data_IF_098191060473
#
_entry.id   IF_098191060473
#
_cell.length_a   1.000
_cell.length_b   1.000
_cell.length_c   1.000
_cell.angle_alpha   90.00
_cell.angle_beta   90.00
_cell.angle_gamma   90.00
#
_symmetry.space_group_name_H-M   'P 1'
#
loop_
_entity.id
_entity.type
_entity.pdbx_description
1 polymer ?
#
# COMPACT_ATOMS: atom_id res chain seq x y z
N UNK A 1 -13.02 -6.80 -20.41
CA UNK A 1 -12.73 -6.62 -19.56
C UNK A 1 -13.94 -6.73 -18.36
N UNK A 2 -13.05 -7.07 -16.89
CA UNK A 2 -14.17 -6.79 -15.93
C UNK A 2 -13.35 -6.01 -15.03
N UNK A 3 -14.08 -5.26 -13.61
CA UNK A 3 -13.41 -4.82 -12.89
C UNK A 3 -13.79 -4.70 -11.72
N UNK A 4 -13.23 -5.29 -10.87
CA UNK A 4 -13.46 -5.81 -9.50
C UNK A 4 -13.39 -4.52 -8.79
N UNK A 5 -14.20 -3.43 -7.89
CA UNK A 5 -13.90 -2.80 -6.70
C UNK A 5 -14.17 -3.01 -5.63
N UNK A 6 -12.77 -3.23 -4.39
CA UNK A 6 -12.84 -3.67 -3.07
C UNK A 6 -13.13 -2.74 -2.28
N UNK A 7 -13.91 -2.27 -1.30
CA UNK A 7 -14.01 -1.38 -0.54
C UNK A 7 -14.43 -1.72 0.59
N UNK A 8 -13.65 -1.03 2.11
CA UNK A 8 -13.96 -1.28 3.22
C UNK A 8 -15.21 -0.11 3.78
N UNK A 9 -16.15 -1.00 4.21
CA UNK A 9 -17.22 -0.30 5.12
C UNK A 9 -17.65 0.09 6.52
N UNK A 10 -16.20 -0.12 6.90
CA UNK A 10 -15.98 -0.18 8.54
C UNK A 10 -14.64 -0.06 8.94
N UNK A 11 -14.55 0.28 9.99
CA UNK A 11 -13.08 0.76 10.90
C UNK A 11 -11.86 0.12 10.90
N UNK A 12 -11.70 -0.51 9.37
CA UNK A 12 -9.82 -1.05 9.02
C UNK A 12 -9.66 -2.38 9.14
N UNK A 13 -10.59 -3.02 10.30
CA UNK A 13 -10.41 -4.45 10.49
C UNK A 13 -11.23 -5.78 9.61
N UNK A 14 -11.76 -4.85 9.13
CA UNK A 14 -12.62 -5.72 8.50
C UNK A 14 -12.56 -7.14 7.42
N UNK A 15 -10.65 -7.12 7.65
CA UNK A 15 -10.36 -8.36 6.45
C UNK A 15 -10.54 -8.19 5.17
N UNK A 16 -10.26 -6.89 4.62
CA UNK A 16 -10.14 -6.67 3.37
C UNK A 16 -9.36 -7.12 2.48
N UNK A 17 -7.46 -6.82 3.48
CA UNK A 17 -6.43 -7.35 2.70
C UNK A 17 -6.87 -8.63 2.03
N UNK A 18 -7.36 -9.39 3.32
CA UNK A 18 -7.49 -11.19 2.25
C UNK A 18 -8.33 -11.25 1.24
N UNK A 19 -9.25 -10.51 1.08
CA UNK A 19 -10.43 -10.31 -0.47
C UNK A 19 -9.57 -9.85 -1.29
N UNK A 20 -8.98 -8.93 -1.37
CA UNK A 20 -7.96 -8.46 -2.05
C UNK A 20 -6.34 -9.42 -2.58
N UNK A 21 -6.04 -10.15 -1.88
CA UNK A 21 -4.82 -10.85 -1.95
C UNK A 21 -5.54 -11.75 -2.66
N UNK A 22 -6.72 -12.76 -2.07
CA UNK A 22 -7.57 -13.58 -3.12
C UNK A 22 -7.66 -13.34 -4.90
N UNK A 23 -8.45 -11.92 -4.74
CA UNK A 23 -8.92 -11.03 -6.09
C UNK A 23 -7.09 -11.08 -7.16
N UNK A 24 -6.62 -10.77 -6.48
CA UNK A 24 -5.55 -9.87 -7.01
C UNK A 24 -4.56 -11.87 -7.70
N UNK A 25 -4.30 -12.67 -7.26
CA UNK A 25 -4.70 -13.95 -7.86
C UNK A 25 -5.20 -14.14 -9.40
N UNK A 26 -6.04 -13.36 -9.37
CA UNK A 26 -6.89 -13.97 -10.38
C UNK A 26 -6.95 -12.56 -11.63
N UNK A 27 -6.58 -11.31 -11.02
CA UNK A 27 -6.61 -10.15 -12.25
C UNK A 27 -5.17 -10.03 -12.72
N UNK A 28 -5.31 -9.33 -13.85
CA UNK A 28 -4.20 -8.92 -14.35
C UNK A 28 -3.64 -7.37 -14.03
N UNK A 29 -3.90 -6.92 -13.46
CA UNK A 29 -3.64 -5.79 -12.90
C UNK A 29 -4.40 -5.58 -11.40
N UNK A 30 -3.42 -5.04 -10.51
CA UNK A 30 -3.97 -4.56 -9.01
C UNK A 30 -3.70 -3.18 -9.44
N UNK A 31 -4.79 -2.45 -8.95
CA UNK A 31 -4.32 -1.12 -8.38
C UNK A 31 -4.90 -0.52 -7.02
N UNK A 32 -4.17 0.30 -6.05
CA UNK A 32 -4.25 0.74 -5.27
C UNK A 32 -4.38 2.38 -5.24
N UNK A 33 -5.74 2.72 -5.04
CA UNK A 33 -6.52 3.95 -5.83
C UNK A 33 -6.10 4.53 -4.86
N UNK A 34 -6.12 4.42 -3.55
CA UNK A 34 -6.39 5.32 -2.13
C UNK A 34 -5.59 4.97 -1.37
N UNK A 35 -5.61 6.00 0.02
CA UNK A 35 -4.64 5.66 1.38
C UNK A 35 -3.46 5.87 1.34
N UNK A 36 -2.62 5.33 2.76
CA UNK A 36 -1.52 6.35 2.52
C UNK A 36 -0.55 4.88 2.93
N UNK A 37 0.88 5.17 4.23
CA UNK A 37 1.70 4.31 4.65
C UNK A 37 1.22 4.00 6.13
N UNK A 38 -0.08 4.49 7.05
CA UNK A 38 -0.28 4.37 8.16
C UNK A 38 -0.81 2.97 8.42
N UNK A 39 -1.50 2.20 7.59
CA UNK A 39 -1.38 0.91 7.77
C UNK A 39 -1.14 -0.23 6.87
N UNK A 40 -0.84 -1.45 7.34
CA UNK A 40 -0.43 -2.22 6.48
C UNK A 40 -1.15 -3.63 7.01
N UNK A 41 -0.64 -5.21 5.56
CA UNK A 41 -1.42 -5.94 6.08
C UNK A 41 0.09 -6.80 5.78
N UNK A 42 -0.56 -8.07 5.91
CA UNK A 42 0.61 -9.40 5.84
C UNK A 42 -0.01 -10.05 5.06
N UNK A 43 0.80 -10.09 3.67
CA UNK A 43 -0.11 -11.31 3.13
C UNK A 43 1.17 -12.91 2.77
N UNK A 44 0.81 -14.08 2.62
CA UNK A 44 1.21 -15.27 3.24
C UNK A 44 1.45 -16.06 1.71
N UNK A 45 2.43 -16.14 0.95
CA UNK A 45 2.95 -16.75 -0.45
C UNK A 45 3.86 -17.79 -0.20
N UNK A 46 3.24 -18.98 -0.63
CA UNK A 46 4.49 -20.21 0.09
C UNK A 46 4.63 -20.23 1.26
N UNK A 47 3.93 -20.20 2.16
CA UNK A 47 4.72 -20.11 3.82
C UNK A 47 5.50 -19.14 3.94
N UNK A 48 5.72 -18.02 3.24
CA UNK A 48 6.60 -16.79 3.72
C UNK A 48 6.03 -15.67 3.46
N UNK A 49 5.94 -15.02 4.81
CA UNK A 49 5.46 -13.77 5.31
C UNK A 49 5.42 -12.20 4.42
N UNK A 50 5.37 -11.78 3.75
CA UNK A 50 5.61 -10.52 3.63
C UNK A 50 4.47 -9.23 4.11
N UNK A 51 5.09 -7.93 4.57
CA UNK A 51 4.40 -6.88 4.96
C UNK A 51 4.30 -6.52 3.87
N UNK A 52 3.21 -5.70 3.86
CA UNK A 52 3.00 -4.69 2.59
C UNK A 52 2.49 -3.21 3.19
N UNK A 53 2.71 -2.29 3.08
CA UNK A 53 2.19 -1.34 3.45
C UNK A 53 1.53 0.29 2.13
N UNK A 54 2.11 0.05 1.43
CA UNK A 54 1.84 1.00 -0.19
C UNK A 54 1.78 0.29 -1.15
N UNK A 55 2.87 -0.86 -0.96
CA UNK A 55 2.71 -2.00 -2.07
C UNK A 55 1.08 -2.38 -2.45
N UNK A 56 0.56 -2.61 -3.69
CA UNK A 56 -0.14 -3.51 -3.89
C UNK A 56 0.19 -5.12 -3.81
N UNK A 57 -0.89 -5.87 -3.14
CA UNK A 57 -0.56 -7.21 -3.29
C UNK A 57 -0.28 -8.02 -4.55
N UNK A 58 -0.48 -7.38 -5.45
CA UNK A 58 -0.14 -8.08 -7.18
C UNK A 58 1.08 -8.05 -7.01
N UNK A 59 2.53 -7.21 -6.62
CA UNK A 59 2.80 -7.38 -6.03
C UNK A 59 4.43 -8.64 -6.36
N UNK A 60 3.51 -9.41 -5.29
CA UNK A 60 4.21 -10.61 -5.55
C UNK A 60 4.12 -11.85 -6.87
N UNK A 61 3.27 -11.37 -7.61
CA UNK A 61 3.22 -11.89 -8.81
C UNK A 61 3.52 -11.22 -10.29
N UNK A 62 4.79 -12.00 -10.24
CA UNK A 62 5.38 -11.01 -11.42
C UNK A 62 4.42 -10.92 -13.32
N UNK A 63 3.69 -11.68 -13.16
CA UNK A 63 2.58 -11.25 -14.37
C UNK A 63 1.57 -10.06 -14.24
N UNK A 64 1.40 -9.75 -13.42
CA UNK A 64 0.18 -8.53 -13.10
C UNK A 64 1.20 -6.95 -12.74
N UNK A 65 0.30 -5.99 -13.52
CA UNK A 65 0.90 -5.16 -13.52
C UNK A 65 0.15 -4.40 -12.04
N UNK A 66 1.31 -3.45 -11.22
CA UNK A 66 0.51 -3.14 -10.08
C UNK A 66 0.71 -1.68 -10.45
N UNK A 67 -0.33 -1.30 -9.94
CA UNK A 67 -0.54 0.56 -9.86
C UNK A 67 -0.45 1.21 -8.49
N UNK A 68 0.03 2.14 -8.20
CA UNK A 68 0.08 3.34 -6.76
C UNK A 68 -0.80 4.10 -7.84
N UNK A 69 -2.32 4.53 -7.48
CA UNK A 69 -3.42 5.68 -8.43
C UNK A 69 -2.71 6.66 -7.51
N UNK A 70 -3.46 7.64 -8.17
CA UNK A 70 -3.53 9.30 -7.61
C UNK A 70 -3.92 9.68 -6.50
N UNK A 71 -4.80 8.91 -5.76
CA UNK A 71 -5.54 8.91 -5.03
C UNK A 71 -4.88 8.09 -3.41
N UNK A 72 -3.67 8.18 -3.87
CA UNK A 72 -2.40 7.55 -2.81
C UNK A 72 -1.65 8.84 -2.08
N UNK A 73 -1.12 8.37 -1.14
CA UNK A 73 -0.23 9.27 -0.61
C UNK A 73 0.96 8.57 0.28
N UNK A 74 2.05 8.97 -0.84
CA UNK A 74 3.19 8.26 -1.40
C UNK A 74 3.97 9.15 -0.36
N UNK A 75 4.93 8.32 0.74
CA UNK A 75 6.02 8.43 1.39
C UNK A 75 7.07 7.69 0.53
N UNK A 76 7.88 8.44 -0.07
CA UNK A 76 9.02 7.50 -0.75
C UNK A 76 9.97 6.88 -0.16
N UNK A 77 10.47 7.37 0.94
CA UNK A 77 11.33 6.28 1.88
C UNK A 77 10.56 5.19 2.28
N UNK A 78 9.33 4.51 2.40
CA UNK A 78 8.63 4.16 3.37
C UNK A 78 8.08 3.02 1.69
N UNK A 79 7.77 3.57 0.75
CA UNK A 79 7.92 2.84 -1.02
C UNK A 79 9.20 1.84 -1.13
N UNK A 80 10.70 2.83 -1.09
CA UNK A 80 11.62 2.02 -1.54
C UNK A 80 11.99 1.19 -0.40
N UNK A 81 12.10 1.81 0.92
CA UNK A 81 12.07 0.06 1.64
C UNK A 81 11.34 -0.56 1.76
N UNK A 82 10.45 -0.89 1.00
CA UNK A 82 9.24 -2.02 0.93
C UNK A 82 10.29 -2.59 -0.99
N UNK A 83 9.94 -1.84 -1.19
CA UNK A 83 10.91 -2.33 -2.56
C UNK A 83 12.27 -3.13 -2.66
N UNK A 84 12.98 -2.59 -1.48
CA UNK A 84 14.26 -3.19 -1.06
C UNK A 84 14.31 -4.60 -0.62
N UNK A 85 13.10 -4.73 0.85
CA UNK A 85 12.41 -5.43 1.42
C UNK A 85 12.05 -6.96 0.70
N UNK A 86 11.06 -6.30 -0.78
CA UNK A 86 10.88 -7.40 -1.79
C UNK A 86 12.25 -7.96 -2.41
N UNK A 87 12.94 -7.14 -3.13
CA UNK A 87 14.10 -7.57 -3.87
C UNK A 87 14.90 -8.51 -2.62
N UNK A 88 15.22 -8.46 -1.74
CA UNK A 88 15.79 -9.50 -0.86
C UNK A 88 15.18 -9.96 -0.78
N UNK A 89 13.53 -10.58 -0.56
CA UNK A 89 13.17 -12.08 -0.80
C UNK A 89 12.60 -12.57 -2.23
N UNK A 90 13.65 -11.44 -3.60
CA UNK A 90 13.34 -12.59 -4.70
C UNK A 90 12.31 -12.00 -5.26
N UNK A 91 11.50 -10.78 -5.04
CA UNK A 91 10.60 -10.61 -5.89
C UNK A 91 11.26 -9.40 -6.43
N UNK A 92 11.00 -9.39 -7.63
CA UNK A 92 11.16 -8.09 -8.82
C UNK A 92 10.10 -7.24 -8.64
N UNK A 93 9.86 -5.34 -8.52
CA UNK A 93 9.01 -5.17 -8.18
C UNK A 93 9.15 -4.07 -9.86
N UNK A 94 9.29 -5.01 -10.48
CA UNK A 94 9.58 -3.88 -11.75
C UNK A 94 8.04 -3.80 -12.68
N UNK A 95 6.95 -4.27 -12.27
CA UNK A 95 6.17 -4.08 -12.62
C UNK A 95 4.91 -3.11 -11.85
N UNK A 96 5.75 -3.02 -11.22
CA UNK A 96 5.24 -0.91 -10.28
C UNK A 96 5.24 0.05 -10.97
N UNK A 97 4.10 0.63 -11.16
CA UNK A 97 3.93 2.15 -11.59
C UNK A 97 3.17 2.71 -10.52
N UNK A 98 3.43 4.13 -10.60
CA UNK A 98 3.09 4.87 -9.61
C UNK A 98 3.04 6.37 -10.96
N UNK A 99 1.47 6.78 -10.19
CA UNK A 99 0.72 8.20 -11.05
C UNK A 99 1.54 9.11 -10.77
N UNK A 100 2.03 9.77 -11.73
CA UNK A 100 2.82 11.20 -11.29
C UNK A 100 1.75 12.37 -10.76
N UNK A 101 0.30 11.70 -10.62
CA UNK A 101 -0.57 12.38 -9.81
C UNK A 101 -0.59 12.34 -8.44
N UNK A 102 0.20 11.49 -7.93
CA UNK A 102 0.03 10.66 -6.37
C UNK A 102 0.58 11.75 -5.54
N UNK A 103 0.07 12.29 -4.38
CA UNK A 103 0.72 13.03 -3.79
C UNK A 103 1.63 12.67 -2.43
N UNK A 104 2.57 13.53 -2.52
CA UNK A 104 3.96 13.22 -1.78
C UNK A 104 4.08 13.84 -0.79
N UNK A 105 4.38 12.53 0.82
CA UNK A 105 4.86 12.61 1.98
C UNK A 105 6.07 13.57 1.94
N UNK A 106 6.31 14.38 2.17
CA UNK A 106 7.89 15.22 2.72
C UNK A 106 7.82 15.50 4.07
N UNK A 107 9.44 15.70 4.38
CA UNK A 107 9.51 14.86 6.06
C UNK A 107 9.33 16.29 6.92
N UNK A 108 8.69 17.61 5.96
CA UNK A 108 7.75 18.96 6.95
C UNK A 108 6.51 18.30 6.95
N UNK A 109 5.02 17.24 6.74
CA UNK A 109 4.61 17.29 6.30
C UNK A 109 4.12 16.19 7.93
N UNK A 110 5.40 15.61 8.32
CA UNK A 110 5.71 14.67 9.42
C UNK A 110 5.95 15.07 10.40
N UNK A 111 6.50 16.33 10.51
CA UNK A 111 6.67 17.30 11.77
C UNK A 111 5.73 18.04 11.88
N UNK A 112 4.63 18.52 11.15
CA UNK A 112 3.77 19.26 11.02
C UNK A 112 2.51 18.51 12.41
N UNK A 113 2.40 17.45 11.27
CA UNK A 113 1.55 16.26 12.13
C UNK A 113 1.55 15.85 13.64
N UNK A 114 3.23 15.79 13.87
CA UNK A 114 3.69 16.03 14.91
C UNK A 114 3.66 16.74 16.10
N UNK A 115 3.88 18.02 15.66
CA UNK A 115 3.62 19.40 16.46
C UNK A 115 2.18 19.72 16.37
N UNK A 116 1.21 19.24 15.75
CA UNK A 116 -0.42 19.56 15.50
C UNK A 116 -0.48 18.49 16.77
N UNK A 117 -0.17 17.48 16.73
CA UNK A 117 0.05 16.29 18.08
C UNK A 117 0.11 16.78 19.26
N UNK A 118 1.18 17.13 18.90
CA UNK A 118 1.76 17.62 20.71
C UNK A 118 0.65 18.85 20.97
N UNK A 119 0.15 19.50 20.43
CA UNK A 119 -0.89 20.77 20.52
C UNK A 119 -1.99 20.32 20.65
N UNK A 120 -2.29 19.58 20.45
CA UNK A 120 -3.77 18.44 20.89
C UNK A 120 -3.76 18.16 22.27
N UNK A 121 -2.81 17.48 22.92
CA UNK A 121 -2.09 17.16 24.00
C UNK A 121 -3.22 15.91 24.64
N UNK A 122 -3.91 15.99 25.07
CA UNK A 122 -4.68 14.96 25.88
C UNK A 122 -5.91 14.48 24.87
N UNK A 123 -6.21 15.33 23.79
CA UNK A 123 -6.93 15.14 22.32
C UNK A 123 -6.48 14.57 21.37
N UNK A 124 -5.29 13.93 21.49
CA UNK A 124 -4.75 13.16 20.46
C UNK A 124 -5.83 11.93 19.48
N UNK A 125 -5.93 12.00 18.01
CA UNK A 125 -6.67 11.06 17.49
C UNK A 125 -5.93 9.58 17.88
#
# INVERSE_FOLDING_TARGET
MSSVVVLGAQWGDEGKGKIVDYLAQKADAVVRYSGGSNAGHTVVVNNINYKLRLLPSGVLFNDKTNVLGNGVVINPGVVLAEIAGMKEKGIDCSNLVISDRAHVVLPYHQRLDELQEEALGNHKI
#
